data_IF_359368099590
#
_entry.id   IF_359368099590
#
_cell.length_a   1.000
_cell.length_b   1.000
_cell.length_c   1.000
_cell.angle_alpha   90.00
_cell.angle_beta   90.00
_cell.angle_gamma   90.00
#
_symmetry.space_group_name_H-M   'P 1'
#
loop_
_entity.id
_entity.type
_entity.pdbx_description
1 polymer ?
#
# COMPACT_ATOMS: atom_id res chain seq x y z
N UNK A 1 -59.22 10.99 7.18
CA UNK A 1 -58.15 12.03 7.31
C UNK A 1 -56.40 11.52 8.08
N UNK A 2 -56.76 10.84 9.27
CA UNK A 2 -55.33 10.11 10.15
C UNK A 2 -54.57 8.88 9.57
N UNK A 3 -55.41 8.01 8.34
CA UNK A 3 -54.63 7.38 7.68
C UNK A 3 -53.60 7.72 6.62
N UNK A 4 -53.91 8.63 5.87
CA UNK A 4 -53.03 9.46 5.41
C UNK A 4 -51.97 10.42 5.67
N UNK A 5 -52.00 10.99 7.21
CA UNK A 5 -51.15 11.60 7.86
C UNK A 5 -50.03 10.21 8.04
N UNK A 6 -50.57 9.16 8.41
CA UNK A 6 -49.57 8.31 8.78
C UNK A 6 -49.15 7.27 7.88
N UNK A 7 -49.62 7.10 6.42
CA UNK A 7 -48.81 7.30 5.26
C UNK A 7 -47.45 8.21 4.71
N UNK A 8 -47.94 9.07 4.87
CA UNK A 8 -46.90 10.44 4.83
C UNK A 8 -45.85 10.08 5.29
N UNK A 9 -46.17 10.26 6.79
CA UNK A 9 -44.64 10.04 7.61
C UNK A 9 -44.11 8.48 7.45
N UNK A 10 -44.54 8.00 7.11
CA UNK A 10 -43.61 6.56 6.68
C UNK A 10 -42.94 6.59 5.62
N UNK A 11 -43.48 7.26 4.52
CA UNK A 11 -43.08 7.55 2.94
C UNK A 11 -41.38 8.48 2.92
N UNK A 12 -41.47 9.48 4.19
CA UNK A 12 -40.29 10.52 4.17
C UNK A 12 -39.15 9.53 5.20
N UNK A 13 -39.46 8.51 5.81
CA UNK A 13 -38.90 7.46 6.42
C UNK A 13 -37.78 7.00 5.25
N UNK A 14 -38.55 6.38 4.31
CA UNK A 14 -38.23 5.21 3.34
C UNK A 14 -37.49 5.91 2.56
N UNK A 15 -37.30 7.55 1.99
CA UNK A 15 -36.76 8.35 1.42
C UNK A 15 -35.73 8.84 1.90
N UNK A 16 -35.30 9.15 3.47
CA UNK A 16 -34.52 9.40 3.85
C UNK A 16 -33.43 8.06 4.25
N UNK A 17 -34.11 6.80 4.18
CA UNK A 17 -33.26 5.50 4.51
C UNK A 17 -31.97 5.19 2.96
N UNK A 18 -33.03 5.83 1.81
CA UNK A 18 -32.66 5.07 0.79
C UNK A 18 -31.29 6.04 0.46
N UNK A 19 -31.43 7.40 0.75
CA UNK A 19 -29.97 8.72 0.62
C UNK A 19 -28.75 8.01 1.35
N UNK A 20 -28.80 7.39 2.99
CA UNK A 20 -27.81 7.17 3.23
C UNK A 20 -26.56 5.63 2.41
N UNK A 21 -27.54 5.15 1.87
CA UNK A 21 -27.14 4.35 1.14
C UNK A 21 -25.97 4.28 -0.39
N UNK A 22 -26.34 5.71 -0.50
CA UNK A 22 -25.62 5.94 -2.15
C UNK A 22 -24.20 6.64 -1.88
N UNK A 23 -23.72 7.43 -0.29
CA UNK A 23 -22.78 8.25 -0.15
C UNK A 23 -20.99 7.23 -0.33
N UNK A 24 -21.34 6.18 -0.30
CA UNK A 24 -20.27 5.23 -0.09
C UNK A 24 -19.17 4.85 -1.67
N UNK A 25 -19.53 5.68 -2.66
CA UNK A 25 -18.73 4.83 -3.97
C UNK A 25 -17.87 5.88 -4.00
N UNK A 26 -17.13 5.86 -2.60
CA UNK A 26 -15.37 6.30 -3.32
C UNK A 26 -14.74 5.05 -4.50
N UNK A 27 -14.50 5.91 -5.71
CA UNK A 27 -14.30 4.81 -6.73
C UNK A 27 -12.54 4.08 -6.12
N UNK A 28 -12.53 2.74 -6.21
CA UNK A 28 -10.86 2.45 -6.22
C UNK A 28 -10.74 2.50 -7.23
N UNK A 29 -9.76 2.97 -7.08
CA UNK A 29 -8.56 3.43 -7.91
C UNK A 29 -7.42 1.97 -8.07
N UNK A 30 -8.03 1.05 -9.36
CA UNK A 30 -7.52 -0.28 -9.53
C UNK A 30 -6.13 0.22 -10.24
N UNK A 31 -5.18 -0.05 -9.29
CA UNK A 31 -3.31 0.00 -10.04
C UNK A 31 -3.28 -1.24 -10.58
N UNK A 32 -3.19 -1.21 -11.92
CA UNK A 32 -2.78 -2.19 -13.03
C UNK A 32 -1.71 -2.07 -13.56
N UNK A 33 -0.57 -2.95 -13.94
CA UNK A 33 0.54 -3.28 -14.10
C UNK A 33 1.13 -4.26 -15.05
N UNK A 34 1.69 -4.34 -15.94
CA UNK A 34 1.83 -5.10 -17.05
C UNK A 34 3.35 -5.83 -16.11
N UNK A 35 3.78 -5.74 -15.20
CA UNK A 35 5.16 -6.28 -13.82
C UNK A 35 4.69 -7.96 -14.18
N UNK A 36 5.66 -8.84 -13.39
CA UNK A 36 4.77 -10.09 -13.32
C UNK A 36 4.99 -9.95 -11.37
N UNK A 37 5.54 -8.98 -10.79
CA UNK A 37 6.05 -8.94 -9.33
C UNK A 37 5.68 -7.46 -9.12
N UNK A 38 4.97 -7.16 -8.02
CA UNK A 38 5.07 -5.63 -7.76
C UNK A 38 4.36 -6.00 -5.58
N UNK A 39 5.59 -4.85 -5.08
CA UNK A 39 4.79 -4.52 -3.88
C UNK A 39 4.97 -3.04 -3.86
N UNK A 40 3.83 -2.64 -3.41
CA UNK A 40 3.99 -0.82 -2.86
C UNK A 40 3.35 -0.83 -1.53
N UNK A 41 4.35 -0.27 -0.66
CA UNK A 41 4.05 0.07 1.01
C UNK A 41 4.13 1.72 1.15
N UNK A 42 3.26 2.14 1.52
CA UNK A 42 3.34 3.11 2.68
C UNK A 42 4.29 3.08 3.64
N UNK A 43 5.71 3.83 3.56
CA UNK A 43 6.65 3.70 4.32
C UNK A 43 6.69 4.02 5.49
N UNK A 44 5.78 5.08 5.95
CA UNK A 44 5.58 5.63 7.42
C UNK A 44 4.28 4.72 8.05
N UNK A 45 3.29 3.72 7.74
CA UNK A 45 2.68 3.46 8.18
C UNK A 45 2.53 1.96 7.81
N UNK A 46 3.52 1.47 6.92
CA UNK A 46 3.91 -0.04 6.58
C UNK A 46 2.60 -0.36 5.71
N UNK A 47 1.29 0.44 5.20
CA UNK A 47 0.15 -0.12 4.84
C UNK A 47 0.45 -0.53 3.60
N UNK A 48 0.33 -1.94 3.06
CA UNK A 48 0.19 -2.48 1.51
C UNK A 48 -0.57 -1.74 0.54
N UNK A 49 -0.31 -1.24 -0.05
CA UNK A 49 -1.42 -0.35 -1.52
C UNK A 49 -1.53 -0.84 -2.02
N UNK A 50 -0.58 -1.91 -2.63
CA UNK A 50 -0.45 -2.42 -4.10
C UNK A 50 0.07 -3.89 -3.91
N UNK A 51 -0.30 -5.37 -4.03
CA UNK A 51 0.67 -6.31 -4.21
C UNK A 51 0.21 -7.34 -5.21
N UNK A 52 1.27 -8.13 -6.10
CA UNK A 52 1.30 -8.85 -7.18
C UNK A 52 2.06 -9.50 -6.74
N UNK A 53 1.99 -11.20 -6.61
CA UNK A 53 2.77 -12.26 -6.49
C UNK A 53 3.71 -12.01 -5.77
N UNK A 54 4.29 -10.97 -4.74
CA UNK A 54 4.80 -10.27 -3.56
C UNK A 54 5.77 -11.66 -3.04
N UNK A 55 5.46 -12.50 -2.78
CA UNK A 55 5.92 -13.51 -1.66
C UNK A 55 6.72 -14.81 -2.83
N UNK A 56 6.19 -14.54 -4.26
CA UNK A 56 6.96 -15.72 -4.90
C UNK A 56 7.74 -15.53 -4.78
N UNK A 57 8.96 -16.88 -4.71
CA UNK A 57 10.56 -16.32 -5.16
C UNK A 57 11.21 -15.93 -6.35
N UNK A 58 11.57 -15.26 -6.63
CA UNK A 58 11.92 -14.85 -7.88
C UNK A 58 13.89 -14.28 -7.81
N UNK A 59 14.57 -14.49 -9.08
CA UNK A 59 16.29 -14.13 -8.74
C UNK A 59 16.27 -12.51 -8.37
N UNK A 60 16.54 -11.74 -7.56
CA UNK A 60 16.95 -10.52 -7.34
C UNK A 60 17.37 -9.57 -8.13
N UNK A 61 18.27 -10.11 -8.91
CA UNK A 61 19.24 -10.28 -10.35
C UNK A 61 19.96 -8.47 -9.49
N UNK A 62 20.22 -7.28 -10.28
CA UNK A 62 20.50 -6.30 -9.49
C UNK A 62 20.34 -5.89 -8.30
N UNK A 63 19.03 -6.51 -8.02
CA UNK A 63 18.35 -6.03 -6.36
C UNK A 63 19.14 -6.29 -5.53
N UNK A 64 19.86 -7.76 -5.60
CA UNK A 64 21.18 -7.86 -4.61
C UNK A 64 21.84 -7.25 -3.84
N UNK A 65 22.34 -6.00 -5.11
CA UNK A 65 23.42 -5.34 -3.87
C UNK A 65 22.93 -4.35 -3.28
N UNK A 66 21.54 -4.32 -2.99
CA UNK A 66 20.70 -3.75 -2.06
C UNK A 66 21.13 -4.10 -0.68
N UNK A 67 21.29 -5.69 -0.34
CA UNK A 67 21.77 -6.00 0.89
C UNK A 67 23.49 -6.17 0.87
N UNK A 68 24.13 -6.22 0.08
CA UNK A 68 25.56 -5.87 -0.19
C UNK A 68 25.78 -4.41 0.56
N UNK A 69 25.36 -3.50 -0.25
CA UNK A 69 25.24 -1.54 0.14
C UNK A 69 24.78 -2.02 1.70
N UNK A 70 23.73 -2.49 2.33
CA UNK A 70 23.10 -2.39 3.31
C UNK A 70 24.54 -2.96 4.55
N UNK A 71 25.14 -3.54 4.52
CA UNK A 71 25.76 -4.35 5.16
C UNK A 71 27.07 -3.63 5.37
N UNK A 72 27.29 -2.85 3.87
CA UNK A 72 28.59 -2.09 4.03
C UNK A 72 28.63 -0.92 5.36
N UNK A 73 27.16 0.17 4.69
CA UNK A 73 26.63 0.70 5.86
C UNK A 73 26.78 0.26 7.14
N UNK A 74 26.07 -0.60 7.54
CA UNK A 74 26.44 -1.04 8.89
C UNK A 74 27.74 -1.40 9.21
N UNK A 75 28.72 -1.79 8.40
CA UNK A 75 29.75 -2.09 8.78
C UNK A 75 30.69 -0.37 9.20
N UNK A 76 30.27 0.92 8.53
CA UNK A 76 30.10 1.78 8.38
C UNK A 76 29.81 2.55 9.79
N UNK A 77 28.93 2.00 10.47
CA UNK A 77 27.81 2.80 11.18
C UNK A 77 27.89 1.84 13.00
N UNK A 78 28.92 0.91 12.69
CA UNK A 78 29.28 0.14 13.28
C UNK A 78 31.29 0.63 13.79
N UNK A 79 31.20 1.05 12.87
CA UNK A 79 32.92 1.47 13.24
C UNK A 79 33.83 0.80 12.65
N UNK A 80 33.86 -0.74 11.82
CA UNK A 80 34.53 -1.15 11.05
C UNK A 80 34.90 -0.95 10.19
N UNK A 81 34.72 -0.06 9.33
CA UNK A 81 34.82 0.47 8.01
C UNK A 81 34.72 1.95 8.47
N UNK A 82 36.10 2.86 7.62
CA UNK A 82 35.61 3.97 7.14
C UNK A 82 34.87 4.88 5.55
N UNK A 83 34.57 5.56 5.29
CA UNK A 83 34.34 5.65 4.02
C UNK A 83 36.07 6.29 3.32
N UNK A 84 37.03 6.43 3.96
CA UNK A 84 38.74 6.72 3.56
C UNK A 84 39.07 5.67 3.88
N UNK A 85 38.52 4.45 3.90
CA UNK A 85 39.29 3.33 3.74
C UNK A 85 40.10 3.10 2.43
N UNK A 86 41.01 2.77 2.17
CA UNK A 86 41.85 2.39 0.74
C UNK A 86 41.97 0.81 0.63
N UNK A 87 40.91 0.27 -0.11
CA UNK A 87 41.22 -1.35 -0.52
C UNK A 87 42.04 -1.28 -1.41
N UNK A 88 42.68 -2.47 -1.93
CA UNK A 88 43.57 -2.76 -3.53
C UNK A 88 42.18 -3.43 -4.23
N UNK A 89 42.34 -3.30 -5.35
CA UNK A 89 41.28 -4.02 -6.81
C UNK A 89 41.90 -5.05 -6.92
N UNK A 90 41.52 -6.54 -6.84
CA UNK A 90 42.51 -7.42 -6.96
C UNK A 90 41.62 -8.29 -8.62
#
# INVERSE_FOLDING_TARGET
MLHRLFQMTTMSVLIGASCVAISNCAGATEITTPAEYAYITDFDTGKVLFQKNAEMQMKPASMAKIMTVFIAFERIREGGLSLNDKFQVS
#
